data_IF_885378046994
#
_entry.id   IF_885378046994
#
_cell.length_a   1.000
_cell.length_b   1.000
_cell.length_c   1.000
_cell.angle_alpha   90.00
_cell.angle_beta   90.00
_cell.angle_gamma   90.00
#
_symmetry.space_group_name_H-M   'P 1'
#
loop_
_entity.id
_entity.type
_entity.pdbx_description
1 polymer ?
#
# COMPACT_ATOMS: atom_id res chain seq x y z
N UNK A 1 -2.83 21.19 -13.21
CA UNK A 1 -1.59 21.67 -12.37
C UNK A 1 -1.40 22.95 -12.09
N UNK A 2 -1.76 23.75 -11.07
CA UNK A 2 -1.20 24.99 -10.88
C UNK A 2 -0.27 25.79 -11.09
N UNK A 3 -0.42 26.85 -12.10
CA UNK A 3 -0.08 27.58 -12.73
C UNK A 3 1.54 27.96 -11.78
N UNK A 4 2.70 27.97 -11.97
CA UNK A 4 4.05 28.07 -11.68
C UNK A 4 3.65 29.62 -11.02
N UNK A 5 4.05 30.48 -10.46
CA UNK A 5 3.69 31.21 -9.84
C UNK A 5 5.24 31.94 -9.62
N UNK A 6 5.87 32.75 -10.01
CA UNK A 6 7.18 33.55 -9.63
C UNK A 6 6.78 33.87 -7.81
N UNK A 7 8.43 33.84 -6.88
CA UNK A 7 7.62 34.14 -5.40
C UNK A 7 8.04 35.81 -5.69
N UNK A 8 8.26 36.45 -6.72
CA UNK A 8 8.17 37.83 -6.74
C UNK A 8 6.63 38.31 -6.50
N UNK A 9 6.03 37.38 -7.28
CA UNK A 9 4.85 38.19 -7.71
C UNK A 9 3.07 37.74 -6.73
N UNK A 10 3.10 37.03 -5.92
CA UNK A 10 2.47 36.63 -4.98
C UNK A 10 3.03 35.82 -3.86
N UNK A 11 3.73 36.62 -2.65
CA UNK A 11 4.65 36.12 -1.63
C UNK A 11 3.35 35.44 -0.72
N UNK A 12 1.96 35.74 -1.02
CA UNK A 12 0.65 35.13 -0.05
C UNK A 12 0.31 33.78 -1.32
N UNK A 13 0.82 33.73 -2.34
CA UNK A 13 0.29 31.98 -2.66
C UNK A 13 0.81 30.87 -2.21
N UNK A 14 1.88 30.90 -1.86
CA UNK A 14 2.58 29.80 -1.08
C UNK A 14 2.15 29.90 0.39
N UNK A 15 1.78 30.86 1.41
CA UNK A 15 0.83 30.96 2.43
C UNK A 15 -0.16 30.61 2.66
N UNK A 16 -0.27 29.11 1.93
CA UNK A 16 -1.66 28.44 2.15
C UNK A 16 -1.76 27.71 3.63
N UNK A 17 -2.67 27.63 4.13
CA UNK A 17 -2.96 26.69 5.60
C UNK A 17 -3.17 25.31 4.74
N UNK A 18 -2.69 24.50 5.74
CA UNK A 18 -2.58 22.83 5.54
C UNK A 18 -4.13 22.61 5.42
N UNK A 19 -4.31 21.57 4.29
CA UNK A 19 -5.97 21.04 4.42
C UNK A 19 -5.82 19.95 5.45
N UNK A 20 -7.31 19.73 6.38
CA UNK A 20 -7.16 18.65 6.91
C UNK A 20 -7.06 17.15 6.24
N UNK A 21 -6.90 16.12 7.39
CA UNK A 21 -6.04 15.06 6.76
C UNK A 21 -7.43 14.21 5.71
N UNK A 22 -9.00 14.76 6.05
CA UNK A 22 -10.00 14.05 5.80
C UNK A 22 -9.82 15.14 4.10
N UNK A 23 -9.57 16.15 4.04
CA UNK A 23 -10.05 16.80 2.97
C UNK A 23 -8.94 16.37 1.93
N UNK A 24 -7.66 16.25 2.20
CA UNK A 24 -6.62 15.74 1.84
C UNK A 24 -6.50 14.65 1.14
N UNK A 25 -7.25 13.53 2.41
CA UNK A 25 -7.51 11.71 1.62
C UNK A 25 -9.02 11.44 0.76
N UNK A 26 -9.79 12.97 0.94
CA UNK A 26 -10.69 13.24 -0.30
C UNK A 26 -10.51 13.54 -1.57
N UNK A 27 -9.60 14.81 -1.40
CA UNK A 27 -8.66 15.09 -2.70
C UNK A 27 -8.55 14.05 -3.62
N UNK A 28 -7.34 13.61 -3.15
CA UNK A 28 -6.33 12.13 -3.48
C UNK A 28 -7.34 10.99 -3.95
N UNK A 29 -8.27 10.21 -3.36
CA UNK A 29 -8.72 9.55 -3.53
C UNK A 29 -9.71 9.66 -4.93
N UNK A 30 -10.39 11.42 -5.05
CA UNK A 30 -11.24 11.56 -6.10
C UNK A 30 -10.03 11.78 -7.17
N UNK A 31 -9.26 12.20 -7.36
CA UNK A 31 -8.02 12.21 -8.29
C UNK A 31 -7.73 10.89 -8.87
N UNK A 32 -7.69 9.86 -7.73
CA UNK A 32 -7.64 8.58 -8.44
C UNK A 32 -8.67 8.28 -8.91
N UNK A 33 -9.69 8.15 -8.41
CA UNK A 33 -11.12 7.71 -9.53
C UNK A 33 -11.35 8.40 -10.76
N UNK A 34 -11.04 9.65 -10.61
CA UNK A 34 -11.42 10.55 -11.88
C UNK A 34 -10.28 10.01 -13.01
N UNK A 35 -8.87 9.36 -12.48
CA UNK A 35 -8.51 8.60 -13.50
C UNK A 35 -8.39 7.57 -13.83
N UNK A 36 -9.00 6.57 -13.34
CA UNK A 36 -9.57 5.38 -13.55
C UNK A 36 -10.28 5.01 -14.94
N UNK A 37 -10.88 5.64 -15.71
CA UNK A 37 -11.47 5.45 -17.36
C UNK A 37 -10.04 5.37 -17.78
N UNK A 38 -9.06 6.06 -18.20
CA UNK A 38 -7.88 6.42 -18.73
C UNK A 38 -6.61 5.29 -18.28
N UNK A 39 -6.76 4.43 -17.20
CA UNK A 39 -5.86 3.53 -16.98
C UNK A 39 -6.38 2.12 -17.51
N UNK A 40 -4.92 1.61 -17.73
CA UNK A 40 -5.45 0.12 -18.45
C UNK A 40 -6.17 -1.06 -16.89
N UNK A 41 -6.38 -1.57 -17.39
CA UNK A 41 -6.90 -3.18 -16.24
C UNK A 41 -5.44 -3.86 -16.26
N UNK A 42 -4.93 -4.33 -15.27
CA UNK A 42 -3.72 -5.31 -14.94
C UNK A 42 -3.53 -6.26 -16.23
N UNK A 43 -4.54 -7.00 -16.69
CA UNK A 43 -4.84 -8.12 -17.57
C UNK A 43 -4.55 -7.32 -19.10
N UNK A 44 -4.71 -6.05 -19.02
CA UNK A 44 -4.02 -5.00 -20.31
C UNK A 44 -3.02 -4.83 -20.78
N UNK A 45 -2.56 -5.12 -19.03
CA UNK A 45 -0.52 -3.86 -19.10
C UNK A 45 0.57 -5.09 -19.90
N UNK A 46 0.69 -4.75 -21.02
CA UNK A 46 2.10 -5.47 -21.12
C UNK A 46 3.29 -5.59 -20.20
N UNK A 47 3.76 -6.69 -20.44
CA UNK A 47 4.63 -6.69 -19.67
C UNK A 47 6.20 -5.91 -19.94
N UNK A 48 6.23 -5.21 -21.43
CA UNK A 48 7.22 -4.42 -21.60
C UNK A 48 6.86 -3.05 -20.78
N UNK A 49 5.80 -2.40 -20.25
CA UNK A 49 5.32 -1.50 -19.50
C UNK A 49 4.98 -1.69 -17.89
N UNK A 50 5.96 -2.63 -17.44
CA UNK A 50 5.58 -3.32 -15.89
C UNK A 50 6.28 -2.11 -15.01
N UNK A 51 5.52 -1.61 -13.78
CA UNK A 51 5.76 -0.23 -13.38
C UNK A 51 5.13 0.55 -13.60
N UNK A 52 4.06 0.89 -14.94
CA UNK A 52 3.17 1.75 -14.95
C UNK A 52 2.07 1.36 -13.97
N UNK A 53 1.50 2.92 -13.86
CA UNK A 53 0.63 2.44 -13.32
C UNK A 53 -1.38 2.13 -13.51
N UNK A 54 -1.69 1.30 -12.94
CA UNK A 54 -2.93 0.56 -13.43
C UNK A 54 -4.47 0.80 -13.31
N UNK A 55 -5.64 0.58 -13.88
CA UNK A 55 -6.60 0.09 -12.21
C UNK A 55 -6.33 -0.14 -10.98
N UNK A 56 -5.83 -1.16 -10.58
CA UNK A 56 -5.48 -2.00 -9.87
C UNK A 56 -4.44 -1.00 -9.20
N UNK A 57 -3.67 -0.55 -9.52
CA UNK A 57 -2.62 0.79 -8.49
C UNK A 57 -3.48 1.94 -7.90
N UNK A 58 -4.08 2.43 -9.02
CA UNK A 58 -5.34 3.34 -8.74
C UNK A 58 -6.24 2.89 -7.53
N UNK A 59 -6.89 2.02 -7.21
CA UNK A 59 -7.68 1.13 -6.86
C UNK A 59 -7.29 0.98 -5.38
N UNK A 60 -6.26 0.04 -5.34
CA UNK A 60 -5.53 -0.55 -4.09
C UNK A 60 -4.73 1.09 -3.34
N UNK A 61 -4.63 1.92 -3.77
CA UNK A 61 -4.16 3.10 -3.29
C UNK A 61 -5.21 3.96 -2.52
N UNK A 62 -6.45 4.27 -3.49
CA UNK A 62 -7.44 4.15 -2.71
C UNK A 62 -7.70 3.56 -1.40
N UNK A 63 -8.16 2.03 -1.52
CA UNK A 63 -8.33 1.33 -0.47
C UNK A 63 -7.23 0.89 0.78
N UNK A 64 -6.24 1.60 0.58
CA UNK A 64 -5.19 2.05 1.01
C UNK A 64 -5.13 3.31 2.13
N UNK A 65 -5.27 4.36 1.47
CA UNK A 65 -5.71 5.56 1.92
C UNK A 65 -6.87 5.58 2.86
N UNK A 66 -8.46 4.94 2.09
CA UNK A 66 -9.51 4.88 3.18
C UNK A 66 -9.37 3.83 4.37
N UNK A 67 -8.73 2.84 4.54
CA UNK A 67 -8.10 2.12 5.82
C UNK A 67 -7.27 2.95 6.63
N UNK A 68 -6.28 3.75 6.07
CA UNK A 68 -5.82 5.00 7.22
C UNK A 68 -6.42 5.59 7.44
N UNK A 69 -7.59 6.35 7.00
CA UNK A 69 -8.54 7.35 7.41
C UNK A 69 -10.00 6.43 8.26
N UNK A 70 -9.44 5.20 8.13
CA UNK A 70 -10.73 4.41 9.13
C UNK A 70 -10.09 4.25 10.52
N UNK A 71 -8.46 4.27 10.25
CA UNK A 71 -7.83 3.58 11.56
C UNK A 71 -7.96 4.32 13.33
N UNK A 72 -7.98 3.64 14.01
CA UNK A 72 -7.87 4.33 15.31
C UNK A 72 -6.96 5.62 15.77
N UNK A 73 -6.26 5.30 14.79
CA UNK A 73 -5.24 7.33 14.92
C UNK A 73 -6.10 8.23 14.26
N UNK A 74 -6.81 8.20 13.11
CA UNK A 74 -7.15 9.13 12.39
C UNK A 74 -8.51 8.78 12.40
N UNK A 75 -9.24 8.30 12.78
CA UNK A 75 -10.89 8.10 12.70
C UNK A 75 -11.46 8.55 14.48
N UNK A 76 -11.26 9.72 14.91
CA UNK A 76 -11.60 9.92 16.17
C UNK A 76 -11.11 9.24 17.51
N UNK A 77 -12.08 9.36 18.66
CA UNK A 77 -12.08 8.49 19.71
C UNK A 77 -10.48 8.99 20.60
N UNK A 78 -10.38 8.13 21.39
CA UNK A 78 -9.14 8.61 22.24
C UNK A 78 -7.93 8.80 21.75
N UNK A 79 -7.01 7.98 20.95
CA UNK A 79 -6.08 8.46 20.15
C UNK A 79 -6.07 9.87 19.54
N UNK A 80 -7.38 9.49 18.59
CA UNK A 80 -6.98 10.86 18.07
C UNK A 80 -7.00 12.45 18.63
N UNK A 81 -8.17 12.29 19.82
CA UNK A 81 -7.87 13.61 20.57
C UNK A 81 -6.54 13.90 21.82
N UNK A 82 -6.06 12.35 22.03
CA UNK A 82 -4.59 12.73 22.40
C UNK A 82 -3.22 13.02 21.64
N UNK A 83 -3.66 12.37 20.48
CA UNK A 83 -2.40 12.92 19.81
C UNK A 83 -2.75 14.57 19.08
N UNK A 84 -3.76 15.03 18.71
CA UNK A 84 -4.05 15.71 17.66
C UNK A 84 -5.04 16.73 18.35
N UNK A 85 -5.64 16.42 19.47
CA UNK A 85 -6.78 17.34 20.00
C UNK A 85 -6.31 18.90 19.89
N UNK A 86 -5.44 19.39 20.31
CA UNK A 86 -4.95 20.72 20.01
C UNK A 86 -4.91 21.28 18.95
N UNK A 87 -4.72 20.53 17.87
CA UNK A 87 -4.61 20.98 16.26
C UNK A 87 -5.16 21.01 15.53
N UNK A 88 -5.28 22.75 15.52
CA UNK A 88 -6.90 23.45 14.45
C UNK A 88 -6.52 24.14 13.48
N UNK A 89 -6.92 24.22 12.51
CA UNK A 89 -6.62 25.45 11.17
C UNK A 89 -6.97 26.32 12.10
N UNK A 90 -6.15 27.36 11.68
CA UNK A 90 -6.52 28.76 12.09
C UNK A 90 -8.08 29.91 11.38
N UNK A 91 -8.32 29.27 10.26
CA UNK A 91 -8.92 30.41 9.60
C UNK A 91 -10.22 29.75 9.83
N UNK A 92 -10.81 28.81 10.04
CA UNK A 92 -11.80 27.85 10.28
C UNK A 92 -12.17 26.97 11.51
N UNK A 93 -10.83 26.75 12.38
CA UNK A 93 -11.33 26.24 14.19
C UNK A 93 -11.35 24.88 13.45
N UNK A 94 -11.39 24.26 12.22
CA UNK A 94 -11.71 22.90 11.50
C UNK A 94 -9.98 21.83 12.70
N UNK A 95 -10.34 21.07 13.02
CA UNK A 95 -9.54 19.86 13.37
C UNK A 95 -8.61 19.58 12.38
N UNK A 96 -7.25 19.44 12.46
CA UNK A 96 -6.80 18.90 11.02
C UNK A 96 -7.00 17.03 11.17
N UNK A 97 -6.89 16.40 12.29
CA UNK A 97 -7.08 15.28 12.51
C UNK A 97 -9.00 15.20 13.36
N UNK A 98 -9.48 14.36 12.03
CA UNK A 98 -11.33 14.31 13.12
C UNK A 98 -10.92 13.61 14.34
N UNK A 99 -12.01 14.43 15.34
CA UNK A 99 -11.90 13.99 16.74
C UNK A 99 -13.21 13.04 16.46
N UNK A 100 -14.07 12.70 16.51
CA UNK A 100 -15.39 12.27 16.10
C UNK A 100 -14.94 10.63 15.78
N UNK A 101 -15.60 9.44 16.06
CA UNK A 101 -15.43 8.66 15.68
C UNK A 101 -16.32 8.19 14.93
N UNK A 102 -16.08 7.54 13.56
CA UNK A 102 -17.64 7.42 12.52
C UNK A 102 -16.79 5.79 12.06
N UNK A 103 -17.74 4.88 12.67
CA UNK A 103 -17.77 3.69 12.29
C UNK A 103 -18.27 3.25 10.32
N UNK A 104 -18.78 4.23 9.73
CA UNK A 104 -19.03 4.14 8.18
C UNK A 104 -17.67 3.89 7.42
N UNK A 105 -16.32 4.70 8.32
CA UNK A 105 -15.26 4.62 7.24
C UNK A 105 -14.77 3.27 7.32
N UNK A 106 -15.22 2.66 8.38
CA UNK A 106 -14.73 1.25 7.88
C UNK A 106 -15.33 0.48 6.33
N UNK A 107 -16.60 0.29 6.62
CA UNK A 107 -17.39 0.22 5.29
C UNK A 107 -16.55 0.92 4.33
N UNK A 108 -16.50 2.05 4.11
CA UNK A 108 -15.95 2.36 3.04
C UNK A 108 -14.24 1.96 2.77
N UNK A 109 -14.03 1.87 3.59
CA UNK A 109 -12.55 0.81 3.75
C UNK A 109 -12.69 -0.51 2.80
N UNK A 110 -13.68 -1.08 3.48
CA UNK A 110 -14.15 -2.24 3.01
C UNK A 110 -14.46 -2.28 1.58
N UNK A 111 -15.48 -1.53 1.37
CA UNK A 111 -15.82 -1.52 0.06
C UNK A 111 -14.72 -0.88 -1.11
N UNK A 112 -13.76 -0.04 -0.62
CA UNK A 112 -12.86 0.10 -1.76
C UNK A 112 -11.66 -1.02 -1.82
N UNK A 113 -11.65 -1.82 -0.80
CA UNK A 113 -10.42 -3.38 -1.12
C UNK A 113 -11.54 -3.95 -1.85
N UNK A 114 -12.63 -4.07 -1.47
CA UNK A 114 -13.35 -5.27 -2.80
C UNK A 114 -13.21 -4.80 -4.05
N UNK A 115 -13.22 -3.69 -4.32
CA UNK A 115 -13.00 -3.26 -5.56
C UNK A 115 -11.35 -3.45 -6.14
N UNK A 116 -10.78 -3.75 -5.17
CA UNK A 116 -9.43 -4.60 -5.83
C UNK A 116 -9.88 -5.71 -6.13
N UNK A 117 -10.37 -6.68 -4.94
CA UNK A 117 -10.66 -7.81 -4.88
C UNK A 117 -11.29 -7.98 -6.68
N UNK A 118 -12.46 -7.29 -6.79
CA UNK A 118 -13.41 -8.00 -8.07
C UNK A 118 -13.34 -7.20 -9.27
N UNK A 119 -11.83 -6.93 -9.55
CA UNK A 119 -10.81 -6.83 -10.92
C UNK A 119 -11.01 -8.23 -11.16
N UNK A 120 -10.60 -9.36 -10.25
CA UNK A 120 -10.54 -10.87 -10.55
C UNK A 120 -8.86 -11.05 -11.02
N UNK A 121 -8.01 -10.50 -10.90
CA UNK A 121 -6.79 -10.43 -11.89
C UNK A 121 -5.66 -10.81 -10.30
N UNK A 122 -5.73 -10.65 -9.78
CA UNK A 122 -4.66 -10.49 -8.38
C UNK A 122 -4.79 -11.98 -7.94
N UNK A 123 -4.15 -12.34 -7.41
CA UNK A 123 -4.12 -13.89 -6.31
C UNK A 123 -2.45 -13.78 -5.76
N UNK A 124 -3.12 -14.61 -4.56
CA UNK A 124 -1.71 -14.68 -3.49
C UNK A 124 -0.59 -15.73 -4.37
N UNK A 125 0.98 -15.46 -4.09
CA UNK A 125 1.59 -15.86 -5.26
C UNK A 125 2.17 -17.33 -3.78
N UNK A 126 1.96 -18.62 -4.53
CA UNK A 126 2.24 -19.65 -4.04
C UNK A 126 3.15 -20.66 -4.80
N UNK A 127 3.98 -21.62 -4.33
CA UNK A 127 4.67 -22.35 -4.90
C UNK A 127 4.13 -23.59 -4.24
N UNK A 128 3.90 -24.45 -5.39
CA UNK A 128 3.52 -26.09 -5.15
C UNK A 128 4.53 -27.04 -4.18
N UNK A 129 4.11 -27.55 -3.00
CA UNK A 129 4.93 -27.96 -2.06
C UNK A 129 5.74 -29.35 -3.19
N UNK A 130 6.70 -29.50 -2.64
CA UNK A 130 7.43 -30.70 -3.03
C UNK A 130 6.92 -31.84 -2.60
N UNK A 131 6.70 -32.89 -3.39
CA UNK A 131 6.21 -34.36 -3.11
C UNK A 131 7.31 -35.41 -2.31
N UNK A 132 7.94 -35.31 -2.82
CA UNK A 132 9.61 -35.96 -2.41
C UNK A 132 10.08 -35.42 -1.24
N UNK A 133 10.03 -33.76 -1.37
CA UNK A 133 10.84 -33.64 -0.39
C UNK A 133 9.96 -32.11 0.21
N UNK A 134 9.24 -32.64 0.68
CA UNK A 134 8.00 -31.08 1.24
C UNK A 134 8.89 -30.41 2.57
N UNK A 135 8.86 -29.33 2.47
CA UNK A 135 9.18 -28.36 3.31
C UNK A 135 8.88 -28.39 4.91
N UNK A 136 9.78 -28.66 5.80
CA UNK A 136 8.67 -28.99 7.02
C UNK A 136 8.19 -28.32 8.22
N UNK A 137 7.46 -28.39 8.38
CA UNK A 137 6.06 -27.40 8.72
C UNK A 137 5.64 -27.35 10.31
N UNK A 138 5.79 -26.75 11.05
CA UNK A 138 5.87 -26.63 12.39
C UNK A 138 4.18 -27.64 12.92
N UNK A 139 4.49 -28.07 13.83
CA UNK A 139 3.06 -28.83 14.29
C UNK A 139 2.01 -27.88 14.29
N UNK A 140 1.97 -26.47 14.87
CA UNK A 140 0.84 -25.43 14.60
C UNK A 140 0.21 -25.08 13.45
N UNK A 141 0.75 -25.34 12.10
CA UNK A 141 0.53 -24.92 11.30
C UNK A 141 -0.76 -26.04 10.70
N UNK A 142 -1.95 -25.34 10.32
CA UNK A 142 -2.93 -26.15 10.01
C UNK A 142 -2.31 -26.96 8.33
N UNK A 143 -2.51 -27.99 8.13
CA UNK A 143 -2.87 -28.73 7.03
C UNK A 143 -3.67 -29.05 6.11
N UNK A 144 -4.60 -28.06 6.30
CA UNK A 144 -6.19 -27.82 5.60
C UNK A 144 -5.59 -27.28 4.28
N UNK A 145 -6.30 -27.38 3.00
CA UNK A 145 -5.77 -26.76 1.97
C UNK A 145 -5.39 -25.33 1.72
N UNK A 146 -4.54 -24.80 1.24
CA UNK A 146 -4.65 -23.16 0.87
C UNK A 146 -6.09 -22.51 0.45
N UNK A 147 -6.75 -21.82 1.08
CA UNK A 147 -5.81 -20.94 2.19
C UNK A 147 -6.03 -21.01 3.46
N UNK A 148 -7.10 -21.82 4.17
CA UNK A 148 -7.08 -22.44 5.42
C UNK A 148 -6.08 -22.86 6.02
N UNK A 149 -5.25 -23.46 5.35
CA UNK A 149 -3.51 -23.89 5.76
C UNK A 149 -2.83 -23.82 4.72
N UNK A 150 -1.32 -25.08 5.38
CA UNK A 150 -0.55 -24.91 4.30
C UNK A 150 -0.53 -25.55 3.41
N UNK A 151 -1.76 -26.68 3.41
CA UNK A 151 -1.68 -28.25 2.26
C UNK A 151 -1.14 -27.61 1.20
N UNK A 152 -0.78 -28.45 0.49
CA UNK A 152 -0.54 -28.14 -0.87
C UNK A 152 0.52 -27.14 -1.32
N UNK A 153 0.99 -26.31 -0.54
CA UNK A 153 2.15 -25.54 -0.97
C UNK A 153 3.12 -25.53 -0.11
N UNK A 154 4.25 -24.70 -0.27
CA UNK A 154 5.71 -24.74 0.30
C UNK A 154 5.46 -23.34 0.72
N UNK A 155 5.07 -22.87 1.95
CA UNK A 155 4.73 -21.62 2.51
C UNK A 155 6.11 -20.99 2.79
N UNK A 156 7.54 -21.20 2.70
CA UNK A 156 8.71 -20.83 3.24
C UNK A 156 8.48 -20.23 1.49
N UNK A 157 8.72 -20.86 0.23
CA UNK A 157 9.18 -20.42 -1.20
C UNK A 157 8.35 -19.72 -1.62
N UNK A 158 7.05 -19.73 -1.34
CA UNK A 158 5.42 -19.36 -1.29
C UNK A 158 5.68 -17.70 -1.00
N UNK A 159 6.78 -17.25 0.42
CA UNK A 159 6.98 -16.10 0.95
C UNK A 159 8.34 -15.70 0.37
N UNK A 160 9.39 -16.57 0.55
CA UNK A 160 10.73 -15.48 0.10
C UNK A 160 10.94 -15.83 -1.39
N UNK A 161 10.24 -16.25 -2.46
CA UNK A 161 10.59 -16.08 -3.77
C UNK A 161 10.20 -14.99 -3.90
N UNK A 162 9.12 -14.02 -3.44
CA UNK A 162 8.51 -12.91 -3.34
C UNK A 162 9.52 -11.71 -3.40
N UNK A 163 10.65 -12.09 -2.28
CA UNK A 163 11.85 -11.20 -2.01
C UNK A 163 13.16 -11.30 -2.76
N UNK A 164 13.50 -12.45 -3.34
CA UNK A 164 15.02 -12.78 -3.24
C UNK A 164 14.89 -13.02 -4.64
N UNK A 165 14.12 -13.08 -6.06
CA UNK A 165 14.01 -12.57 -7.32
C UNK A 165 13.90 -13.80 -7.82
N UNK A 166 13.73 -14.81 -6.90
CA UNK A 166 13.56 -16.25 -7.69
C UNK A 166 11.88 -16.05 -8.42
N UNK A 167 10.83 -15.24 -8.05
CA UNK A 167 9.58 -15.40 -8.59
C UNK A 167 9.82 -13.59 -9.39
N UNK A 168 9.40 -14.12 -11.25
CA UNK A 168 9.59 -13.00 -11.32
C UNK A 168 8.42 -11.54 -11.51
N UNK A 169 8.65 -10.53 -10.79
CA UNK A 169 8.04 -9.91 -10.54
C UNK A 169 6.65 -9.58 -11.56
N UNK A 170 7.38 -9.47 -12.91
CA UNK A 170 6.59 -9.48 -14.30
C UNK A 170 5.39 -9.71 -14.03
N UNK A 171 5.16 -11.53 -13.69
CA UNK A 171 4.81 -12.46 -14.11
C UNK A 171 3.55 -12.78 -12.34
N UNK A 172 4.13 -11.94 -11.77
CA UNK A 172 3.80 -12.46 -10.14
C UNK A 172 2.33 -11.45 -9.52
N UNK A 173 1.36 -12.05 -9.71
CA UNK A 173 0.08 -11.55 -9.46
C UNK A 173 -0.37 -11.09 -8.29
N UNK A 174 0.93 -11.27 -7.15
CA UNK A 174 0.23 -10.38 -6.03
C UNK A 174 1.05 -9.26 -5.61
N UNK A 175 1.72 -9.00 -6.55
CA UNK A 175 2.25 -8.02 -7.33
C UNK A 175 1.06 -6.42 -7.71
N UNK A 176 0.67 -5.58 -7.25
CA UNK A 176 -0.48 -4.32 -7.29
C UNK A 176 0.30 -3.49 -8.08
N UNK A 177 1.47 -3.24 -7.71
CA UNK A 177 2.73 -2.13 -8.63
C UNK A 177 3.91 -2.07 -7.60
N UNK A 178 5.05 -2.31 -8.57
CA UNK A 178 6.38 -2.45 -8.14
C UNK A 178 7.19 -0.91 -8.65
N UNK A 179 7.95 -0.88 -8.12
CA UNK A 179 9.00 -0.15 -8.85
C UNK A 179 10.18 -0.88 -9.20
N UNK A 180 9.97 -0.66 -10.71
CA UNK A 180 11.39 -1.11 -11.22
C UNK A 180 12.81 -0.48 -11.27
N UNK A 181 12.63 0.63 -10.29
CA UNK A 181 13.90 1.19 -10.49
C UNK A 181 15.14 0.12 -9.39
N UNK A 182 16.06 -0.13 -10.21
CA UNK A 182 17.63 -1.27 -9.42
C UNK A 182 17.92 0.24 -8.83
N UNK A 183 17.27 0.76 -7.95
CA UNK A 183 18.56 1.86 -7.02
C UNK A 183 19.47 0.93 -6.22
N UNK A 184 20.04 1.63 -5.35
CA UNK A 184 21.32 0.41 -5.09
C UNK A 184 20.95 -0.78 -4.38
N UNK A 185 21.01 -2.08 -5.14
CA UNK A 185 20.49 -3.41 -4.50
C UNK A 185 21.48 -3.59 -3.88
N UNK A 186 22.96 -2.84 -3.73
CA UNK A 186 23.97 -2.84 -2.28
C UNK A 186 23.17 -2.74 -1.09
N UNK A 187 22.66 -1.59 -1.22
CA UNK A 187 21.88 -0.98 0.12
C UNK A 187 21.00 -1.88 0.85
N UNK A 188 20.17 -2.59 -0.21
CA UNK A 188 19.34 -3.22 0.39
C UNK A 188 19.88 -4.95 1.16
N UNK A 189 20.75 -5.39 0.35
CA UNK A 189 21.91 -6.82 0.73
C UNK A 189 22.09 -6.40 1.97
N UNK A 190 23.21 -5.22 1.80
CA UNK A 190 23.98 -4.64 3.40
C UNK A 190 23.11 -4.95 4.35
N UNK A 191 22.47 -4.36 4.73
CA UNK A 191 21.38 -3.59 5.44
C UNK A 191 20.57 -5.43 5.90
N UNK A 192 20.04 -6.82 4.93
CA UNK A 192 18.97 -7.59 4.92
C UNK A 192 20.62 -8.72 5.71
N UNK A 193 21.86 -8.57 5.68
CA UNK A 193 22.74 -9.70 6.30
C UNK A 193 22.99 -9.64 7.64
N UNK A 194 23.05 -10.25 8.39
CA UNK A 194 23.50 -10.33 9.97
C UNK A 194 24.79 -10.34 10.25
N UNK A 195 25.81 -10.17 8.88
CA UNK A 195 26.60 -10.53 9.12
C UNK A 195 27.34 -8.67 8.73
N UNK A 196 28.15 -8.56 9.81
CA UNK A 196 29.23 -6.80 9.86
C UNK A 196 30.07 -7.45 8.67
N UNK A 197 29.93 -6.47 7.07
CA UNK A 197 31.23 -6.65 5.89
C UNK A 197 30.92 -5.45 5.73
N UNK A 198 32.38 -4.81 5.89
CA UNK A 198 32.66 -3.42 5.67
C UNK A 198 31.89 -2.80 7.03
N UNK A 199 31.37 -2.72 7.60
CA UNK A 199 30.72 -1.31 8.90
C UNK A 199 29.58 -1.25 8.82
N UNK A 200 28.75 -2.22 7.42
CA UNK A 200 27.31 -2.21 7.07
C UNK A 200 26.81 -2.99 7.84
N UNK A 201 26.62 -3.53 9.20
CA UNK A 201 25.83 -4.73 9.77
C UNK A 201 24.44 -4.36 10.32
N UNK A 202 23.31 -5.04 9.24
CA UNK A 202 21.80 -4.81 10.28
C UNK A 202 22.09 -5.68 11.08
N UNK A 203 21.37 -4.39 12.55
CA UNK A 203 21.52 -5.12 13.47
C UNK A 203 19.70 -6.07 13.89
#
# INVERSE_FOLDING_TARGET
GDEVVSTSEKADYYDRERATMDESIDYICNEFAQSLPGLKRPSEQSTAYFGRPTKGTALALIARLRLIQASPTFNGGTYAKRCFGEWKRKSDGKYYVNQTYDAKRWAVAAAAAKQVIDLNYYTLYTVDADKDNPYPLDASVPTAKFPDGAGGIDPYHSFADMFNGEGTAKVNRELIWADEYSGPVMTYSRHSFPVNYGGWGGM
#
